data_IF_036661408200
#
_entry.id   IF_036661408200
#
_cell.length_a   1.000
_cell.length_b   1.000
_cell.length_c   1.000
_cell.angle_alpha   90.00
_cell.angle_beta   90.00
_cell.angle_gamma   90.00
#
_symmetry.space_group_name_H-M   'P 1'
#
loop_
_entity.id
_entity.type
_entity.pdbx_description
1 polymer ?
#
# COMPACT_ATOMS: atom_id res chain seq x y z
N UNK A 1 -15.70 -8.33 -7.42
CA UNK A 1 -15.93 -8.88 -8.60
C UNK A 1 -16.45 -10.34 -8.80
N UNK A 2 -17.26 -10.37 -9.85
CA UNK A 2 -17.11 -11.44 -10.43
C UNK A 2 -16.58 -11.95 -11.65
N UNK A 3 -16.47 -13.25 -11.94
CA UNK A 3 -15.35 -13.45 -12.89
C UNK A 3 -15.48 -13.21 -14.25
N UNK A 4 -14.81 -12.16 -15.55
CA UNK A 4 -15.15 -11.67 -16.66
C UNK A 4 -15.69 -9.90 -16.46
N UNK A 5 -15.81 -9.75 -15.00
CA UNK A 5 -16.59 -8.40 -14.96
C UNK A 5 -16.12 -7.05 -14.24
N UNK A 6 -15.69 -6.61 -14.59
CA UNK A 6 -14.71 -5.13 -13.71
C UNK A 6 -15.64 -4.76 -12.15
N UNK A 7 -16.89 -4.96 -12.23
CA UNK A 7 -17.25 -4.53 -11.10
C UNK A 7 -17.46 -4.87 -10.10
N UNK A 8 -16.80 -3.53 -8.65
CA UNK A 8 -16.88 -4.06 -7.52
C UNK A 8 -15.21 -3.65 -7.10
N UNK A 9 -15.17 -3.98 -5.91
CA UNK A 9 -13.50 -4.22 -5.50
C UNK A 9 -12.57 -5.53 -5.78
N UNK A 10 -11.94 -4.96 -6.78
CA UNK A 10 -10.50 -6.13 -6.94
C UNK A 10 -9.24 -5.80 -5.86
N UNK A 11 -8.75 -6.85 -5.60
CA UNK A 11 -7.32 -6.68 -4.77
C UNK A 11 -6.22 -7.33 -5.45
N UNK A 12 -4.80 -7.14 -5.54
CA UNK A 12 -3.63 -8.31 -5.76
C UNK A 12 -2.57 -7.61 -4.89
N UNK A 13 -1.81 -8.75 -4.28
CA UNK A 13 -0.68 -8.31 -3.20
C UNK A 13 0.47 -8.98 -3.51
N UNK A 14 1.39 -8.65 -2.91
CA UNK A 14 2.41 -9.59 -3.19
C UNK A 14 3.40 -10.06 -1.73
N UNK A 15 4.04 -11.24 -1.78
CA UNK A 15 4.32 -11.66 -0.80
C UNK A 15 5.78 -12.32 -0.78
N UNK A 16 6.37 -11.88 -1.80
CA UNK A 16 7.93 -12.41 -2.56
C UNK A 16 9.05 -11.82 -1.47
N UNK A 17 10.04 -11.78 -1.85
CA UNK A 17 11.28 -11.03 -1.62
C UNK A 17 11.85 -10.13 -2.49
N UNK A 18 12.86 -9.26 -1.88
CA UNK A 18 13.61 -7.69 -2.30
C UNK A 18 14.49 -8.00 -3.26
N UNK A 19 14.68 -9.29 -4.31
CA UNK A 19 15.54 -9.69 -5.11
C UNK A 19 15.31 -10.14 -6.30
N UNK A 20 13.83 -9.97 -6.68
CA UNK A 20 12.65 -10.33 -7.78
C UNK A 20 13.27 -9.46 -8.98
N UNK A 21 13.02 -10.15 -10.08
CA UNK A 21 13.25 -8.96 -11.40
C UNK A 21 12.55 -7.68 -11.20
N UNK A 22 13.47 -6.55 -11.48
CA UNK A 22 12.56 -5.60 -11.14
C UNK A 22 11.96 -4.95 -9.89
N UNK A 23 12.74 -5.55 -8.94
CA UNK A 23 12.48 -5.36 -7.57
C UNK A 23 12.51 -3.68 -7.38
N UNK A 24 11.54 -3.30 -6.53
CA UNK A 24 11.12 -1.80 -5.84
C UNK A 24 11.32 -1.97 -4.66
N UNK A 25 11.48 -3.00 -3.92
CA UNK A 25 11.68 -3.11 -1.99
C UNK A 25 10.33 -3.00 -1.57
N UNK A 26 9.12 -3.59 -2.36
CA UNK A 26 7.90 -3.73 -2.23
C UNK A 26 7.18 -4.76 -2.05
N UNK A 27 7.75 -6.06 -1.07
CA UNK A 27 7.26 -6.54 0.24
C UNK A 27 6.31 -6.56 0.46
N UNK A 28 4.93 -6.83 0.48
CA UNK A 28 3.75 -6.91 1.36
C UNK A 28 2.85 -5.78 0.04
N UNK A 29 3.35 -5.34 -0.74
CA UNK A 29 2.25 -4.14 -1.03
C UNK A 29 1.09 -4.93 -1.83
N UNK A 30 0.27 -4.00 -2.18
CA UNK A 30 -1.20 -3.87 -2.82
C UNK A 30 -1.44 -3.41 -3.49
N UNK A 31 -2.52 -3.57 -4.67
CA UNK A 31 -3.51 -2.54 -5.17
C UNK A 31 -4.81 -2.88 -5.22
N UNK A 32 -5.66 -1.40 -4.75
CA UNK A 32 -7.27 -2.14 -4.95
C UNK A 32 -7.84 -1.07 -6.04
N UNK A 33 -8.60 -2.09 -7.18
CA UNK A 33 -9.39 -1.92 -8.42
C UNK A 33 -10.64 -1.22 -7.76
N UNK A 34 -11.40 -0.50 -8.42
CA UNK A 34 -12.88 -0.33 -8.22
C UNK A 34 -13.47 -0.03 -9.94
N UNK A 35 -14.15 -1.17 -10.02
CA UNK A 35 -15.32 -0.82 -11.02
C UNK A 35 -14.23 -0.96 -12.86
N UNK A 36 -12.59 -1.57 -12.48
CA UNK A 36 -11.93 -1.84 -13.22
C UNK A 36 -10.87 -0.62 -13.36
N UNK A 37 -10.74 0.46 -12.36
CA UNK A 37 -9.92 1.72 -12.56
C UNK A 37 -8.86 1.63 -11.21
N UNK A 38 -8.00 2.09 -11.42
CA UNK A 38 -7.15 2.01 -10.38
C UNK A 38 -7.20 3.19 -9.23
N UNK A 39 -7.58 2.84 -8.12
CA UNK A 39 -7.75 3.10 -6.55
C UNK A 39 -6.63 3.62 -5.98
N UNK A 40 -5.98 2.49 -5.27
CA UNK A 40 -4.89 2.25 -4.86
C UNK A 40 -3.88 1.59 -5.61
N UNK A 41 -2.94 2.01 -6.12
CA UNK A 41 -1.73 1.59 -7.08
C UNK A 41 -1.08 1.22 -6.62
N UNK A 42 0.21 -0.04 -7.62
CA UNK A 42 1.78 0.54 -7.64
C UNK A 42 1.91 1.56 -8.63
N UNK A 43 2.93 2.28 -8.05
CA UNK A 43 3.70 3.26 -9.44
C UNK A 43 4.01 2.59 -10.61
N UNK A 44 4.81 1.34 -10.69
CA UNK A 44 5.54 0.84 -11.21
C UNK A 44 6.83 1.51 -11.65
N UNK A 45 7.42 1.04 -12.85
CA UNK A 45 8.82 1.16 -13.09
C UNK A 45 8.86 2.67 -14.04
N UNK A 46 9.70 3.43 -13.79
CA UNK A 46 9.69 4.29 -14.81
C UNK A 46 10.75 4.09 -15.87
N UNK A 47 11.04 4.88 -16.76
CA UNK A 47 12.05 4.94 -18.08
C UNK A 47 13.26 4.40 -17.53
N UNK A 48 14.11 3.75 -18.19
CA UNK A 48 15.01 3.07 -17.58
C UNK A 48 15.99 3.82 -17.62
N UNK A 49 16.88 4.35 -16.44
CA UNK A 49 18.21 5.13 -16.35
C UNK A 49 19.54 4.15 -16.03
N UNK A 50 20.51 4.66 -16.42
CA UNK A 50 22.17 4.20 -16.13
C UNK A 50 21.72 3.68 -14.12
N UNK A 51 20.93 4.67 -13.47
CA UNK A 51 20.63 4.46 -11.87
C UNK A 51 19.82 3.16 -11.68
N UNK A 52 18.93 3.40 -12.78
CA UNK A 52 18.42 1.92 -12.73
C UNK A 52 19.20 0.83 -12.49
N UNK A 53 20.22 0.33 -13.29
CA UNK A 53 21.01 -0.44 -13.19
C UNK A 53 22.17 -0.64 -12.34
N UNK A 54 22.38 0.55 -11.19
CA UNK A 54 23.36 1.12 -10.35
C UNK A 54 23.10 0.54 -9.24
N UNK A 55 24.02 0.43 -8.14
CA UNK A 55 23.49 0.71 -6.89
C UNK A 55 22.85 1.71 -6.00
N UNK A 56 22.92 2.65 -6.89
CA UNK A 56 22.52 3.84 -6.45
C UNK A 56 20.77 3.63 -7.15
N UNK A 57 20.22 2.51 -7.27
CA UNK A 57 19.05 2.20 -7.99
C UNK A 57 17.74 2.57 -7.13
N UNK A 58 17.83 2.41 -5.60
CA UNK A 58 17.40 2.41 -4.23
C UNK A 58 16.82 4.23 -4.03
N UNK A 59 17.89 5.22 -4.37
CA UNK A 59 17.86 6.00 -4.78
C UNK A 59 16.64 6.94 -5.90
N UNK A 60 16.19 5.95 -6.60
CA UNK A 60 14.91 6.23 -7.10
C UNK A 60 13.48 6.11 -6.79
N UNK A 61 12.89 7.32 -6.69
CA UNK A 61 11.50 7.09 -5.51
C UNK A 61 10.69 5.96 -5.67
N UNK A 62 10.13 5.42 -7.32
CA UNK A 62 9.38 4.67 -7.20
C UNK A 62 10.49 2.91 -7.16
N UNK A 63 11.73 2.87 -6.83
CA UNK A 63 11.86 1.66 -5.93
C UNK A 63 11.86 1.77 -4.51
N UNK A 64 11.73 2.60 -3.97
CA UNK A 64 11.64 2.94 -2.66
C UNK A 64 10.63 2.74 -2.00
N UNK A 65 10.11 1.89 -0.63
CA UNK A 65 9.08 1.02 -0.07
C UNK A 65 8.32 2.20 0.61
N UNK A 66 8.67 3.79 0.54
CA UNK A 66 7.88 4.73 0.73
C UNK A 66 6.98 5.36 -0.06
N UNK A 67 7.05 4.93 -1.31
CA UNK A 67 6.09 5.08 -2.67
C UNK A 67 5.21 3.61 -3.34
N UNK A 68 5.22 2.51 -2.28
CA UNK A 68 4.37 1.64 -2.66
C UNK A 68 3.64 1.82 -0.93
N UNK A 69 2.79 0.62 -1.14
CA UNK A 69 1.47 1.11 0.02
C UNK A 69 2.01 0.22 1.55
N UNK A 70 3.21 0.59 1.80
CA UNK A 70 3.77 -0.47 2.44
C UNK A 70 4.34 1.00 4.00
N UNK A 71 4.39 0.52 5.08
CA UNK A 71 4.57 0.74 6.36
C UNK A 71 6.43 1.59 6.02
N UNK A 72 6.66 2.50 6.80
CA UNK A 72 8.17 3.28 7.11
C UNK A 72 7.84 3.37 8.68
N UNK A 73 9.06 3.06 8.97
CA UNK A 73 9.42 2.44 10.22
C UNK A 73 10.55 3.29 11.21
N UNK A 74 10.71 4.49 11.83
CA UNK A 74 11.92 4.56 12.42
C UNK A 74 12.68 5.30 11.41
N UNK A 75 11.68 5.97 10.12
CA UNK A 75 12.47 6.35 9.10
C UNK A 75 12.94 5.22 8.42
N UNK A 76 13.22 3.81 8.28
CA UNK A 76 13.75 2.94 7.68
C UNK A 76 12.25 2.04 6.77
N UNK A 77 13.15 1.76 5.48
CA UNK A 77 12.24 1.42 4.40
C UNK A 77 12.93 -0.30 4.43
N UNK A 78 12.36 -1.01 3.47
CA UNK A 78 12.58 -2.37 3.12
C UNK A 78 13.67 -2.25 2.57
N UNK A 79 14.86 -3.30 2.35
CA UNK A 79 16.22 -3.47 2.00
C UNK A 79 16.15 -4.23 1.14
N UNK A 80 17.18 -3.88 0.02
CA UNK A 80 17.26 -4.56 -1.24
C UNK A 80 17.72 -5.87 -0.78
N UNK A 81 17.70 -7.31 -1.11
CA UNK A 81 18.43 -8.96 -1.51
C UNK A 81 17.23 -9.82 -0.88
N UNK A 82 17.77 -11.08 -1.51
CA UNK A 82 17.10 -12.04 -0.75
C UNK A 82 16.36 -12.92 0.28
N UNK A 83 17.29 -12.37 1.24
CA UNK A 83 17.23 -12.23 2.87
C UNK A 83 15.91 -11.17 3.12
N UNK A 84 15.78 -10.22 2.25
CA UNK A 84 14.80 -9.06 2.58
C UNK A 84 13.07 -9.42 2.35
N UNK A 85 12.63 -10.87 3.07
CA UNK A 85 11.67 -11.50 2.17
C UNK A 85 10.57 -11.57 3.34
N UNK A 86 9.11 -11.90 2.60
CA UNK A 86 7.72 -12.06 3.43
C UNK A 86 8.26 -13.83 3.75
N UNK A 87 7.57 -14.19 4.59
CA UNK A 87 7.65 -15.57 5.56
C UNK A 87 5.80 -15.69 6.00
N UNK A 88 5.26 -16.74 6.04
CA UNK A 88 4.27 -17.42 6.66
C UNK A 88 3.29 -17.03 5.41
N UNK A 89 3.19 -16.61 4.22
CA UNK A 89 2.51 -16.22 2.99
C UNK A 89 1.47 -17.68 2.79
N UNK A 90 0.30 -16.62 2.66
CA UNK A 90 -0.87 -17.81 2.51
C UNK A 90 -1.95 -16.96 1.51
N UNK A 91 -2.92 -17.27 1.52
CA UNK A 91 -3.76 -17.26 -0.03
C UNK A 91 -5.12 -18.21 0.20
N UNK A 92 -6.46 -17.36 1.14
CA UNK A 92 -7.29 -18.47 1.76
C UNK A 92 -8.51 -17.73 0.77
N UNK A 93 -9.44 -18.73 -0.18
CA UNK A 93 -10.79 -18.30 -1.03
C UNK A 93 -11.58 -18.96 0.09
N UNK A 94 -12.87 -18.33 0.85
CA UNK A 94 -13.84 -18.98 1.14
C UNK A 94 -15.18 -18.44 0.51
N UNK A 95 -15.88 -18.74 -1.05
CA UNK A 95 -17.32 -18.22 -1.26
C UNK A 95 -16.72 -17.24 -1.99
N UNK A 96 -17.54 -16.20 -1.37
CA UNK A 96 -17.52 -14.03 -1.74
C UNK A 96 -16.18 -13.81 -0.62
N UNK A 97 -15.62 -14.22 -0.21
CA UNK A 97 -13.86 -13.64 0.24
C UNK A 97 -13.29 -14.03 0.19
N UNK A 98 -11.98 -13.34 0.47
CA UNK A 98 -10.23 -13.73 -0.29
C UNK A 98 -9.45 -13.09 0.49
N UNK A 99 -8.69 -14.13 1.34
CA UNK A 99 -8.15 -13.34 2.46
C UNK A 99 -6.15 -14.09 1.72
N UNK A 100 -5.87 -12.72 2.05
CA UNK A 100 -4.23 -13.22 1.93
C UNK A 100 -3.51 -12.59 3.19
N UNK A 101 -2.47 -13.28 3.54
CA UNK A 101 -1.72 -12.53 4.65
C UNK A 101 -0.13 -13.12 4.05
N UNK A 102 0.43 -12.07 4.45
CA UNK A 102 2.39 -12.56 4.98
C UNK A 102 2.74 -11.73 5.92
N UNK A 103 3.35 -11.94 6.45
CA UNK A 103 4.70 -11.50 7.48
C UNK A 103 5.67 -11.06 6.74
N UNK A 104 5.68 -9.23 6.72
CA UNK A 104 6.54 -8.68 6.17
C UNK A 104 7.70 -7.95 6.61
N UNK A 105 7.90 -8.43 8.04
CA UNK A 105 8.87 -7.66 9.12
C UNK A 105 10.64 -8.59 8.91
N UNK A 106 10.45 -9.58 7.98
CA UNK A 106 11.15 -10.13 7.42
C UNK A 106 11.67 -9.21 6.00
N UNK A 107 11.39 -7.77 5.49
CA UNK A 107 12.01 -7.68 4.54
C UNK A 107 12.29 -5.88 4.86
N UNK A 108 12.37 -6.05 6.48
CA UNK A 108 13.16 -4.54 7.28
C UNK A 108 14.24 -4.88 7.78
N UNK A 109 15.45 -4.47 7.56
CA UNK A 109 16.82 -4.38 7.83
C UNK A 109 16.73 -4.42 9.40
N UNK A 110 17.72 -4.70 10.38
CA UNK A 110 17.70 -4.56 12.07
C UNK A 110 17.39 -3.27 12.44
N UNK A 111 17.77 -2.55 11.84
CA UNK A 111 17.71 -0.76 12.30
C UNK A 111 16.17 -0.42 12.54
N UNK A 112 15.08 -0.74 11.26
CA UNK A 112 13.94 -0.36 11.52
C UNK A 112 13.05 -0.97 12.99
N UNK A 113 13.84 -2.37 13.79
CA UNK A 113 13.60 -2.79 14.83
C UNK A 113 12.63 -3.46 15.07
N UNK A 114 11.72 -3.78 13.90
CA UNK A 114 10.36 -4.89 13.60
C UNK A 114 11.38 -6.12 13.86
N UNK A 115 10.12 -6.78 14.48
CA UNK A 115 10.73 -8.58 14.50
C UNK A 115 9.42 -9.38 14.05
N UNK A 116 8.40 -8.82 14.12
CA UNK A 116 6.88 -9.51 13.33
C UNK A 116 6.11 -8.12 12.51
N UNK A 117 5.93 -8.21 11.26
CA UNK A 117 5.00 -7.12 10.56
C UNK A 117 3.59 -8.41 9.98
N UNK A 118 2.96 -8.88 10.80
CA UNK A 118 1.61 -9.79 9.89
C UNK A 118 0.77 -9.06 9.30
N UNK A 119 0.64 -8.82 8.10
CA UNK A 119 -0.16 -7.76 6.92
C UNK A 119 -1.37 -8.87 6.64
N UNK A 120 -2.48 -8.53 6.29
CA UNK A 120 -3.62 -9.53 6.21
C UNK A 120 -4.61 -8.46 5.41
N UNK A 121 -4.84 -8.77 3.57
CA UNK A 121 -5.95 -8.03 3.33
C UNK A 121 -7.17 -9.24 3.15
N UNK A 122 -8.06 -8.57 2.90
CA UNK A 122 -9.50 -9.21 2.93
C UNK A 122 -10.45 -8.26 1.55
N UNK A 123 -10.86 -9.50 0.98
CA UNK A 123 -11.74 -8.59 0.16
C UNK A 123 -12.79 -9.68 0.51
N UNK A 124 -14.22 -8.71 0.72
CA UNK A 124 -15.53 -9.35 0.66
C UNK A 124 -16.48 -8.64 -0.47
N UNK A 125 -16.69 -9.70 -1.25
CA UNK A 125 -17.34 -9.43 -2.80
C UNK A 125 -18.93 -8.86 -2.49
N UNK A 126 -19.16 -9.22 -1.59
CA UNK A 126 -20.83 -8.88 -0.63
C UNK A 126 -21.26 -7.44 -0.36
N UNK A 127 -19.92 -7.13 0.51
CA UNK A 127 -20.28 -6.06 0.86
C UNK A 127 -19.23 -5.23 0.30
N UNK A 128 -18.84 -5.49 -0.65
CA UNK A 128 -17.88 -4.87 -1.77
C UNK A 128 -16.37 -3.85 -0.96
N UNK A 129 -15.99 -4.68 0.00
CA UNK A 129 -15.26 -3.99 1.31
C UNK A 129 -13.85 -4.82 1.03
N UNK A 130 -12.59 -3.75 0.94
CA UNK A 130 -11.57 -4.31 1.27
C UNK A 130 -10.93 -4.14 2.51
N UNK A 131 -10.19 -4.96 3.25
CA UNK A 131 -10.03 -4.99 4.59
C UNK A 131 -8.26 -4.77 4.58
N UNK A 132 -7.34 -3.77 4.99
CA UNK A 132 -6.44 -4.35 5.00
C UNK A 132 -5.70 -4.48 6.67
N UNK A 133 -5.45 -4.97 7.44
CA UNK A 133 -4.92 -5.64 8.94
C UNK A 133 -3.47 -5.54 9.18
N UNK A 134 -2.68 -4.12 9.77
CA UNK A 134 -1.88 -4.81 10.08
C UNK A 134 -1.22 -5.18 11.82
N UNK A 135 -0.84 -6.53 12.07
CA UNK A 135 -0.44 -6.49 13.13
C UNK A 135 0.98 -6.86 13.39
N UNK A 136 2.12 -5.74 14.38
CA UNK A 136 3.17 -6.01 14.59
C UNK A 136 3.74 -6.10 15.34
N UNK A 137 4.74 -6.69 16.05
CA UNK A 137 5.93 -6.34 17.28
C UNK A 137 7.32 -5.89 17.35
N UNK A 138 7.59 -4.90 17.69
CA UNK A 138 8.72 -4.14 17.68
C UNK A 138 10.03 -4.60 18.94
N UNK A 139 11.09 -4.82 18.66
CA UNK A 139 11.96 -4.70 19.96
C UNK A 139 12.05 -3.43 20.64
N UNK A 140 11.49 -2.59 20.53
CA UNK A 140 10.99 -1.41 21.35
C UNK A 140 10.08 -0.53 20.53
N UNK A 141 9.68 0.59 21.46
CA UNK A 141 8.66 1.22 21.16
C UNK A 141 9.22 2.10 19.97
N UNK A 142 8.97 1.99 18.57
CA UNK A 142 9.36 3.02 17.63
C UNK A 142 9.08 4.26 18.04
N UNK A 143 9.42 5.47 17.51
CA UNK A 143 9.90 6.88 17.43
C UNK A 143 8.92 7.55 16.46
N UNK A 144 8.56 6.22 15.13
CA UNK A 144 7.41 6.92 14.22
C UNK A 144 7.38 5.78 13.43
N UNK A 145 6.24 5.63 13.19
CA UNK A 145 5.28 4.60 12.20
C UNK A 145 4.73 5.62 11.08
N UNK A 146 4.39 4.98 10.20
CA UNK A 146 4.03 6.23 9.10
C UNK A 146 3.38 4.66 8.12
N UNK A 147 2.06 4.57 7.61
CA UNK A 147 1.63 3.89 6.47
C UNK A 147 1.96 4.71 5.70
N UNK A 148 2.40 4.54 4.47
CA UNK A 148 1.93 4.47 2.74
C UNK A 148 0.74 4.27 1.97
N UNK A 149 -0.12 5.28 1.65
CA UNK A 149 -0.68 4.84 0.49
C UNK A 149 -0.93 5.76 -0.40
N UNK A 150 -0.96 5.00 -2.07
CA UNK A 150 -0.24 5.53 -3.15
C UNK A 150 -1.77 5.58 -4.02
N UNK A 151 -2.03 6.99 -4.42
CA UNK A 151 -3.37 6.96 -5.56
C UNK A 151 -3.28 8.11 -6.47
N UNK A 152 -3.52 7.38 -7.99
CA UNK A 152 -3.71 8.66 -8.79
C UNK A 152 -4.78 9.57 -8.59
N UNK A 153 -5.89 9.38 -7.62
CA UNK A 153 -7.04 10.13 -7.58
C UNK A 153 -6.75 11.07 -6.77
N UNK A 154 -7.88 12.00 -7.37
CA UNK A 154 -7.60 13.12 -5.96
C UNK A 154 -8.15 13.00 -4.76
N UNK A 155 -7.64 13.63 -3.88
CA UNK A 155 -8.24 13.13 -2.41
C UNK A 155 -9.07 14.12 -1.40
N UNK A 156 -10.14 13.62 -0.92
CA UNK A 156 -11.14 14.85 -0.11
C UNK A 156 -11.22 14.31 1.50
N UNK A 157 -10.40 14.76 2.56
CA UNK A 157 -11.07 14.61 3.93
C UNK A 157 -12.28 14.62 4.11
N UNK A 158 -13.65 13.80 4.40
CA UNK A 158 -14.75 14.64 4.37
C UNK A 158 -15.06 14.35 5.84
N UNK A 159 -14.21 13.58 6.62
CA UNK A 159 -14.53 13.67 7.98
C UNK A 159 -13.15 12.83 8.85
N UNK A 160 -13.25 12.84 10.19
CA UNK A 160 -12.48 12.16 10.66
C UNK A 160 -12.26 11.02 10.85
N UNK A 161 -11.24 9.98 10.61
CA UNK A 161 -10.57 8.99 9.65
C UNK A 161 -11.70 9.00 8.66
N UNK A 162 -12.09 9.27 7.88
CA UNK A 162 -12.94 9.19 6.17
C UNK A 162 -12.04 10.00 5.54
N UNK A 163 -11.68 9.43 4.32
CA UNK A 163 -10.99 9.89 2.94
C UNK A 163 -11.62 9.16 2.31
N UNK A 164 -12.38 10.12 0.93
CA UNK A 164 -12.88 10.04 -0.22
C UNK A 164 -11.54 10.42 -1.57
N UNK A 165 -11.49 9.05 -2.15
CA UNK A 165 -10.94 9.13 -3.72
C UNK A 165 -11.93 9.38 -4.71
N UNK A 166 -11.57 10.25 -5.24
CA UNK A 166 -12.50 11.06 -6.55
C UNK A 166 -11.78 10.17 -7.46
N UNK A 167 -13.02 9.27 -8.10
CA UNK A 167 -12.19 8.25 -9.14
C UNK A 167 -12.09 9.39 -10.60
N UNK A 168 -11.64 9.51 -11.62
CA UNK A 168 -11.62 9.52 -12.61
C UNK A 168 -12.92 9.98 -13.61
N UNK A 169 -12.94 10.67 -14.39
CA UNK A 169 -14.56 10.71 -15.63
C UNK A 169 -14.83 9.54 -16.18
N UNK A 170 -15.98 8.76 -15.88
CA UNK A 170 -16.52 7.50 -15.36
C UNK A 170 -16.23 6.62 -14.52
N UNK A 171 -15.90 6.88 -13.76
CA UNK A 171 -15.73 6.14 -12.30
C UNK A 171 -17.17 6.39 -11.69
N UNK A 172 -17.67 5.27 -11.56
CA UNK A 172 -19.14 4.96 -11.28
C UNK A 172 -19.21 5.46 -9.78
N UNK A 173 -18.36 5.82 -9.10
CA UNK A 173 -18.53 6.08 -7.94
C UNK A 173 -17.30 6.46 -7.05
N UNK A 174 -17.05 7.48 -5.91
CA UNK A 174 -15.53 7.25 -5.31
C UNK A 174 -14.91 5.90 -4.47
N UNK A 175 -14.00 5.73 -4.49
CA UNK A 175 -13.52 4.50 -3.08
C UNK A 175 -13.03 5.95 -1.77
N UNK A 176 -13.51 5.10 -0.68
CA UNK A 176 -13.70 5.47 0.72
C UNK A 176 -12.81 4.78 0.99
N UNK A 177 -12.10 5.56 2.00
CA UNK A 177 -10.75 4.27 2.89
C UNK A 177 -11.16 5.50 4.24
N UNK A 178 -11.60 4.05 5.36
CA UNK A 178 -11.74 4.66 6.98
C UNK A 178 -10.13 4.05 7.44
N UNK A 179 -9.87 5.19 8.37
CA UNK A 179 -8.62 4.24 9.48
C UNK A 179 -9.06 4.77 10.47
N UNK A 180 -8.25 4.63 11.07
CA UNK A 180 -8.48 4.57 13.02
C UNK A 180 -8.42 5.78 13.23
N UNK A 181 -9.01 6.90 13.42
CA UNK A 181 -8.52 8.27 13.83
C UNK A 181 -8.09 8.68 15.22
N UNK A 182 -8.38 7.82 15.84
CA UNK A 182 -7.78 7.91 17.38
C UNK A 182 -5.89 7.12 17.25
N UNK A 183 -5.52 6.15 16.39
CA UNK A 183 -4.27 5.64 16.06
C UNK A 183 -3.56 6.73 15.22
N UNK A 184 -4.04 7.35 14.12
CA UNK A 184 -3.29 7.70 12.81
C UNK A 184 -4.04 9.27 12.77
N UNK A 185 -3.31 10.37 12.30
CA UNK A 185 -3.02 11.53 11.91
C UNK A 185 -3.34 11.31 10.29
N UNK A 186 -2.96 12.20 9.43
CA UNK A 186 -3.39 11.76 7.89
C UNK A 186 -2.66 12.99 7.81
N UNK A 187 -1.39 12.77 6.42
CA UNK A 187 -1.20 14.18 5.53
C UNK A 187 -0.83 13.21 4.11
N UNK A 188 -1.07 14.96 3.14
CA UNK A 188 -1.59 13.83 2.19
C UNK A 188 -0.36 14.78 1.13
N UNK A 189 0.18 14.05 0.99
CA UNK A 189 1.52 14.61 -0.42
C UNK A 189 1.41 14.63 -1.74
N UNK A 190 1.97 15.68 -2.41
CA UNK A 190 1.32 15.55 -4.21
C UNK A 190 2.99 14.72 -4.69
N UNK A 191 3.10 14.21 -5.67
CA UNK A 191 4.34 14.33 -6.70
C UNK A 191 4.09 14.70 -7.84
N UNK A 192 4.53 15.20 -8.42
CA UNK A 192 4.84 15.01 -10.13
C UNK A 192 5.56 13.92 -10.68
N UNK A 193 4.68 13.86 -11.95
CA UNK A 193 4.86 12.53 -12.57
C UNK A 193 5.82 13.31 -13.89
N UNK A 194 7.25 13.51 -14.04
CA UNK A 194 8.75 13.72 -14.69
C UNK A 194 8.86 12.49 -15.98
N UNK A 195 7.71 11.47 -15.58
CA UNK A 195 8.50 10.39 -16.21
C UNK A 195 7.22 10.41 -17.78
N UNK A 196 7.70 9.80 -18.61
CA UNK A 196 6.87 9.92 -19.52
C UNK A 196 6.11 8.51 -19.79
N UNK A 197 6.61 7.88 -19.29
CA UNK A 197 5.85 6.32 -19.13
C UNK A 197 4.85 6.11 -18.14
N UNK A 198 5.57 6.75 -16.93
CA UNK A 198 4.86 6.93 -15.78
C UNK A 198 3.15 8.00 -15.66
N UNK A 199 3.57 9.42 -16.50
CA UNK A 199 2.69 9.81 -17.12
C UNK A 199 1.22 9.33 -17.62
N UNK A 200 2.03 8.79 -19.03
CA UNK A 200 0.53 8.21 -19.46
C UNK A 200 -0.31 6.98 -18.45
N UNK A 201 0.36 6.41 -17.43
CA UNK A 201 -0.10 5.40 -16.69
C UNK A 201 -1.26 6.48 -15.88
N UNK A 202 -0.74 7.38 -15.20
CA UNK A 202 -1.23 7.77 -14.17
C UNK A 202 -1.43 9.45 -13.93
N UNK A 203 -0.91 9.95 -15.17
CA UNK A 203 -1.50 11.65 -15.71
C UNK A 203 -0.20 12.43 -14.47
N UNK A 204 -0.45 13.36 -14.62
CA UNK A 204 1.07 14.40 -14.44
C UNK A 204 1.28 14.87 -12.98
N UNK A 205 0.34 13.46 -12.11
CA UNK A 205 0.60 13.71 -10.56
C UNK A 205 0.13 12.32 -9.72
N UNK A 206 0.69 12.19 -9.00
CA UNK A 206 0.20 11.06 -8.13
C UNK A 206 0.32 11.30 -6.59
N UNK A 207 -0.86 11.12 -5.62
CA UNK A 207 -0.74 11.22 -4.12
C UNK A 207 -0.12 10.54 -3.59
N UNK A 208 0.11 10.86 -2.31
CA UNK A 208 0.44 9.86 -1.30
C UNK A 208 0.34 10.14 0.26
N UNK A 209 -0.44 9.01 0.15
CA UNK A 209 -1.57 9.29 1.69
C UNK A 209 -0.27 8.67 2.62
N UNK A 210 -0.22 9.53 3.61
CA UNK A 210 0.54 8.94 4.93
C UNK A 210 0.06 9.19 6.33
N UNK A 211 -0.13 7.74 6.80
CA UNK A 211 -1.16 7.68 8.13
C UNK A 211 -0.04 7.58 9.07
N UNK A 212 0.47 8.72 9.71
CA UNK A 212 1.33 8.73 11.00
C UNK A 212 0.86 8.25 12.18
N UNK A 213 1.45 7.31 12.72
CA UNK A 213 0.58 6.96 14.20
C UNK A 213 0.83 8.05 15.39
N UNK A 214 -0.26 8.36 16.22
CA UNK A 214 -0.08 9.43 16.97
C UNK A 214 0.95 9.01 18.39
N UNK A 215 0.30 7.64 18.61
CA UNK A 215 1.27 6.82 19.93
C UNK A 215 1.54 5.76 19.78
N UNK A 216 3.05 5.65 19.13
CA UNK A 216 3.28 4.65 18.96
C UNK A 216 3.76 3.41 20.57
N UNK A 217 3.27 2.11 19.39
CA UNK A 217 3.59 1.23 20.70
C UNK A 217 4.63 0.12 20.29
N UNK A 218 5.64 -0.35 21.48
CA UNK A 218 6.01 -1.86 20.22
C UNK A 218 5.34 -2.88 19.94
N UNK A 219 3.97 -2.60 20.20
CA UNK A 219 3.31 -3.65 19.23
C UNK A 219 1.88 -3.05 18.99
N UNK A 220 1.12 -3.54 18.21
CA UNK A 220 -0.35 -2.53 17.56
C UNK A 220 -0.83 -3.64 16.94
N UNK A 221 -2.21 -3.23 16.44
CA UNK A 221 -2.98 -3.60 15.30
C UNK A 221 -3.87 -2.38 14.71
N UNK A 222 -3.98 -2.22 13.63
CA UNK A 222 -5.00 -1.57 12.86
C UNK A 222 -5.69 -1.88 12.15
N UNK A 223 -7.00 -1.50 11.38
CA UNK A 223 -7.28 -1.59 10.27
C UNK A 223 -7.73 -0.85 9.21
N UNK A 224 -7.32 -0.61 8.22
CA UNK A 224 -7.91 0.03 7.07
C UNK A 224 -8.93 -0.40 6.30
N UNK A 225 -10.24 -0.19 6.08
CA UNK A 225 -11.21 0.16 5.23
C UNK A 225 -11.61 0.51 3.80
N UNK A 226 -11.44 -0.03 3.07
CA UNK A 226 -11.49 0.36 1.28
C UNK A 226 -12.94 0.23 1.01
N UNK A 227 -13.86 0.95 0.79
CA UNK A 227 -14.91 0.71 0.49
C UNK A 227 -15.58 1.32 -1.01
N UNK A 228 -16.35 1.16 -2.06
CA UNK A 228 -16.93 1.61 -3.02
C UNK A 228 -18.51 1.50 -2.89
N UNK A 229 -19.52 2.92 -2.15
CA UNK A 229 -20.87 2.98 -2.50
C UNK A 229 -21.77 3.25 -3.45
N UNK A 230 -22.32 1.77 -4.19
CA UNK A 230 -23.27 2.50 -5.13
C UNK A 230 -24.20 2.80 -4.84
N UNK A 231 -25.02 4.14 -5.23
CA UNK A 231 -25.78 5.02 -5.05
C UNK A 231 -26.88 4.01 -5.12
#
# INVERSE_FOLDING_TARGET
MKEGSPDGLFVAAKGGHNAESHNHNDVGNFIVYADGLPAIIDVGVGTYTAKTFSPARYEIWTMQSAWHNLPTINGVMQAPGRQYAARDVRCVERGDTVEFQADIGGAYPAEAGVQRWLRQLVLDRRSNTVLLTDRFVCRSTPRELVQSLITPWPIKPVSDGVLELEGPPGASAPVVIRYPVNQFGVHIEQRAVDDPRLERSWGPKVYRILLRARTPSAQGEWTLEFTQRRG
#
